data_IF_879082866357
#
_entry.id   IF_879082866357
#
_cell.length_a   1.000
_cell.length_b   1.000
_cell.length_c   1.000
_cell.angle_alpha   90.00
_cell.angle_beta   90.00
_cell.angle_gamma   90.00
#
_symmetry.space_group_name_H-M   'P 1'
#
loop_
_entity.id
_entity.type
_entity.pdbx_description
1 polymer ?
#
# COMPACT_ATOMS: atom_id res chain seq x y z
N UNK A 1 -10.10 1.94 -2.93
CA UNK A 1 -10.84 0.17 -2.45
C UNK A 1 -10.39 -0.86 -3.58
N UNK A 2 -10.43 -1.08 -4.42
CA UNK A 2 -9.26 -2.24 -5.25
C UNK A 2 -8.07 -1.98 -4.40
N UNK A 3 -7.35 -0.74 -4.79
CA UNK A 3 -5.89 -1.33 -4.35
C UNK A 3 -5.75 -1.43 -2.71
N UNK A 4 -6.39 -0.64 -1.88
CA UNK A 4 -6.75 -1.22 -0.92
C UNK A 4 -6.86 -2.52 -0.67
N UNK A 5 -7.80 -2.72 -0.60
CA UNK A 5 -7.88 -4.85 -0.39
C UNK A 5 -7.24 -5.18 -1.10
N UNK A 6 -5.99 -4.73 -2.18
CA UNK A 6 -5.37 -5.72 -2.51
C UNK A 6 -4.06 -5.58 -2.47
N UNK A 7 -3.52 -4.51 -1.69
CA UNK A 7 -2.09 -3.62 -1.13
C UNK A 7 -1.03 -5.08 -0.75
N UNK A 8 -1.98 -5.76 0.14
CA UNK A 8 -0.64 -6.73 0.41
C UNK A 8 -0.58 -8.36 0.11
N UNK A 9 -1.28 -8.21 -1.14
CA UNK A 9 -1.74 -9.64 -2.28
C UNK A 9 -0.33 -10.27 -2.48
N UNK A 10 0.53 -9.33 -3.00
CA UNK A 10 2.09 -9.86 -2.55
C UNK A 10 2.77 -10.91 -1.59
N UNK A 11 2.31 -10.52 -0.36
CA UNK A 11 2.42 -11.49 0.76
C UNK A 11 1.76 -13.04 0.50
N UNK A 12 0.63 -12.96 -0.27
CA UNK A 12 0.23 -14.49 -0.48
C UNK A 12 0.34 -15.20 -1.39
N UNK A 13 0.42 -16.30 -1.39
CA UNK A 13 1.27 -17.47 -2.17
C UNK A 13 1.49 -17.11 -3.48
N UNK A 14 0.16 -16.13 -3.99
CA UNK A 14 1.01 -16.03 -5.49
C UNK A 14 1.74 -14.76 -5.58
N UNK A 15 2.20 -13.98 -5.02
CA UNK A 15 3.19 -12.73 -4.72
C UNK A 15 4.75 -13.76 -4.75
N UNK A 16 5.04 -14.97 -3.50
CA UNK A 16 6.19 -15.64 -3.24
C UNK A 16 6.65 -16.80 -4.70
N UNK A 17 5.55 -17.07 -5.33
CA UNK A 17 5.49 -17.97 -6.56
C UNK A 17 5.71 -17.20 -7.81
N UNK A 18 5.14 -15.92 -8.09
CA UNK A 18 5.03 -15.65 -9.51
C UNK A 18 6.45 -15.02 -9.46
N UNK A 19 6.64 -14.15 -8.15
CA UNK A 19 8.04 -12.78 -7.94
C UNK A 19 8.55 -13.05 -6.50
N UNK A 20 9.65 -14.46 -6.69
CA UNK A 20 10.14 -14.98 -5.47
C UNK A 20 11.36 -13.82 -5.78
N UNK A 21 11.44 -13.63 -4.01
CA UNK A 21 12.58 -11.96 -3.52
C UNK A 21 12.21 -10.92 -3.59
N UNK A 22 10.45 -10.71 -4.49
CA UNK A 22 10.27 -9.42 -4.76
C UNK A 22 9.99 -8.97 -2.89
N UNK A 23 10.05 -7.29 -2.90
CA UNK A 23 9.38 -6.76 -1.47
C UNK A 23 7.79 -7.07 -2.16
N UNK A 24 6.83 -7.15 -1.15
CA UNK A 24 5.16 -7.54 -1.35
C UNK A 24 4.65 -6.73 -1.71
N UNK A 25 4.82 -4.92 -1.57
CA UNK A 25 4.75 -3.84 -3.02
C UNK A 25 4.98 -4.31 -4.05
N UNK A 26 6.05 -4.80 -4.16
CA UNK A 26 6.20 -4.91 -6.10
C UNK A 26 5.59 -6.36 -6.32
N UNK A 27 5.44 -7.23 -5.88
CA UNK A 27 4.97 -8.27 -6.37
C UNK A 27 3.55 -7.76 -6.17
N UNK A 28 2.45 -7.42 -5.37
CA UNK A 28 1.48 -6.96 -5.46
C UNK A 28 1.10 -6.20 -6.75
N UNK A 29 2.15 -5.22 -6.41
CA UNK A 29 1.78 -4.40 -7.65
C UNK A 29 1.55 -5.15 -9.66
N UNK A 30 3.07 -5.91 -9.22
CA UNK A 30 3.02 -7.32 -10.55
C UNK A 30 1.24 -7.86 -10.79
N UNK A 31 1.10 -8.20 -9.83
CA UNK A 31 -0.21 -8.95 -10.06
C UNK A 31 -0.80 -7.91 -9.89
N UNK A 32 -1.12 -6.73 -9.63
CA UNK A 32 -2.83 -5.99 -10.06
C UNK A 32 -2.08 -5.37 -11.47
N UNK A 33 -1.06 -5.05 -11.76
CA UNK A 33 -1.06 -4.96 -12.83
C UNK A 33 -1.32 -5.78 -14.28
N UNK A 34 -1.50 -6.88 -13.84
CA UNK A 34 -1.75 -8.39 -14.60
C UNK A 34 -3.36 -8.43 -14.66
N UNK A 35 -3.98 -8.30 -13.69
CA UNK A 35 -5.32 -9.35 -12.93
C UNK A 35 -5.98 -7.81 -12.99
N UNK A 36 -6.02 -6.90 -12.76
CA UNK A 36 -6.71 -5.49 -12.51
C UNK A 36 -6.47 -4.10 -12.70
N UNK A 37 -5.48 -3.45 -13.12
CA UNK A 37 -5.13 -2.55 -13.96
C UNK A 37 -4.08 -2.15 -13.37
N UNK A 38 -3.33 -1.02 -14.79
CA UNK A 38 -2.14 -0.06 -14.26
C UNK A 38 -2.42 0.34 -13.18
N UNK A 39 -3.22 1.50 -13.51
CA UNK A 39 -4.13 2.11 -11.86
C UNK A 39 -3.90 1.70 -11.01
N UNK A 40 -4.53 0.47 -10.85
CA UNK A 40 -4.28 -0.35 -9.23
C UNK A 40 -2.92 -0.55 -8.89
N UNK A 41 -2.16 -0.82 -9.59
CA UNK A 41 -0.61 -1.15 -9.47
C UNK A 41 -0.29 0.14 -9.22
N UNK A 42 -0.42 0.90 -9.69
CA UNK A 42 0.47 2.16 -9.49
C UNK A 42 0.09 2.88 -8.12
N UNK A 43 -1.04 2.64 -7.60
CA UNK A 43 -1.36 3.08 -5.82
C UNK A 43 -0.67 2.17 -5.15
N UNK A 44 -0.89 1.13 -5.12
CA UNK A 44 -0.38 -0.35 -4.70
C UNK A 44 1.54 -0.02 -4.61
N UNK A 45 1.96 -0.02 -5.45
CA UNK A 45 3.48 -0.17 -5.19
C UNK A 45 4.10 0.82 -4.21
N UNK A 46 3.25 1.83 -3.76
CA UNK A 46 4.22 3.02 -3.29
C UNK A 46 3.52 2.64 -1.84
N UNK A 47 2.97 2.08 -1.17
CA UNK A 47 2.31 2.23 0.19
C UNK A 47 3.59 1.90 0.96
N UNK A 48 4.12 1.14 0.37
CA UNK A 48 5.40 0.96 1.70
C UNK A 48 6.09 2.03 1.99
N UNK A 49 6.83 2.81 1.01
CA UNK A 49 7.24 4.24 1.00
C UNK A 49 6.60 5.25 1.44
N UNK A 50 5.12 5.48 1.59
CA UNK A 50 3.93 5.78 1.82
C UNK A 50 4.23 6.08 3.11
N UNK A 51 4.41 5.13 4.01
CA UNK A 51 4.57 5.03 5.43
C UNK A 51 6.18 5.80 6.02
N UNK A 52 7.26 5.36 5.24
CA UNK A 52 8.41 6.00 5.54
C UNK A 52 7.97 7.65 5.16
N UNK A 53 7.62 8.15 3.94
CA UNK A 53 7.01 9.23 4.10
C UNK A 53 6.38 10.11 4.92
N UNK A 54 5.07 9.25 4.91
CA UNK A 54 4.31 9.94 6.53
C UNK A 54 5.07 10.18 7.93
N UNK A 55 5.74 9.13 8.51
CA UNK A 55 6.88 8.81 9.44
C UNK A 55 7.83 10.19 9.14
N UNK A 56 8.30 10.72 8.07
CA UNK A 56 9.01 11.89 7.91
C UNK A 56 8.69 13.22 8.16
N UNK A 57 7.02 13.07 7.46
CA UNK A 57 7.03 14.71 7.13
C UNK A 57 5.76 14.87 8.01
N UNK A 58 5.37 13.83 8.92
CA UNK A 58 4.36 14.13 9.89
C UNK A 58 4.68 13.36 11.25
N UNK A 59 5.10 14.30 12.01
CA UNK A 59 5.92 14.18 13.17
C UNK A 59 5.25 13.63 14.16
N UNK A 60 3.52 13.37 14.22
CA UNK A 60 2.04 12.43 14.98
C UNK A 60 2.46 11.27 14.16
N UNK A 61 2.64 10.98 13.09
CA UNK A 61 2.53 9.82 12.26
C UNK A 61 3.19 8.16 13.05
N UNK A 62 4.65 8.43 13.58
CA UNK A 62 5.26 7.34 14.20
C UNK A 62 4.26 6.67 15.57
N UNK A 63 3.61 7.58 15.99
CA UNK A 63 3.03 6.85 17.01
C UNK A 63 1.50 6.43 16.65
N UNK A 64 1.13 6.39 15.42
CA UNK A 64 0.11 5.57 15.19
C UNK A 64 0.31 4.45 14.75
N UNK A 65 1.29 3.66 14.07
CA UNK A 65 2.26 2.47 13.93
C UNK A 65 1.84 1.51 14.32
N UNK A 66 1.32 0.32 14.14
CA UNK A 66 0.81 -0.62 15.08
C UNK A 66 2.73 -1.28 15.14
N UNK A 67 2.93 -2.42 16.44
CA UNK A 67 4.37 -2.84 16.63
C UNK A 67 4.56 -3.25 15.16
N UNK A 68 3.86 -4.09 14.45
CA UNK A 68 4.26 -4.51 13.08
C UNK A 68 4.56 -3.44 12.25
N UNK A 69 3.90 -1.99 12.01
CA UNK A 69 4.44 -1.36 11.12
C UNK A 69 6.15 -0.89 11.64
N UNK A 70 5.97 -0.35 13.03
CA UNK A 70 7.18 0.29 13.32
C UNK A 70 8.60 -1.44 13.14
N UNK A 71 7.92 -2.55 13.78
CA UNK A 71 9.01 -3.56 13.02
C UNK A 71 9.29 -3.61 11.63
N UNK A 72 8.84 -3.37 10.63
CA UNK A 72 8.51 -3.17 9.44
C UNK A 72 9.33 -2.39 8.67
N UNK A 73 9.35 -1.02 9.80
CA UNK A 73 9.44 0.47 8.86
C UNK A 73 11.50 0.07 9.41
N UNK A 74 11.47 -0.29 10.01
CA UNK A 74 13.21 -0.44 10.29
C UNK A 74 14.07 -0.91 9.57
N UNK A 75 13.36 -2.23 9.06
CA UNK A 75 14.01 -3.22 7.89
C UNK A 75 13.77 -2.77 6.48
N UNK A 76 12.61 -1.50 6.54
CA UNK A 76 12.58 -0.73 4.93
C UNK A 76 13.36 0.69 4.96
N UNK A 77 14.37 0.58 5.66
CA UNK A 77 15.44 2.03 5.77
C UNK A 77 14.86 3.28 6.92
N UNK A 78 13.76 2.63 7.44
CA UNK A 78 13.49 4.02 8.42
C UNK A 78 12.65 5.09 7.31
N UNK A 79 12.64 6.25 8.38
CA UNK A 79 12.07 7.75 7.97
C UNK A 79 12.39 7.95 6.54
N UNK A 80 11.91 9.08 5.76
CA UNK A 80 12.48 8.95 4.16
C UNK A 80 13.23 10.19 5.08
N UNK A 81 14.84 10.53 3.99
CA UNK A 81 15.43 11.96 4.11
C UNK A 81 14.95 12.93 2.77
N UNK A 82 15.32 14.18 3.50
CA UNK A 82 14.69 15.22 2.45
C UNK A 82 14.50 14.93 0.90
N UNK A 83 15.36 14.60 0.64
CA UNK A 83 15.67 13.94 -1.06
C UNK A 83 14.65 12.99 -1.34
N UNK A 84 14.06 12.12 -0.38
CA UNK A 84 13.87 10.57 -1.16
C UNK A 84 11.89 11.40 -0.65
N UNK A 85 11.88 12.35 0.53
CA UNK A 85 10.98 12.88 0.57
C UNK A 85 10.19 13.99 -0.91
N UNK A 86 11.75 14.52 -1.60
CA UNK A 86 10.75 15.36 -2.58
C UNK A 86 10.71 14.09 -3.82
N UNK A 87 11.34 13.28 -3.69
CA UNK A 87 11.37 12.58 -5.05
C UNK A 87 10.08 11.63 -4.87
N UNK A 88 9.50 10.89 -3.46
CA UNK A 88 7.77 11.30 -3.44
C UNK A 88 7.16 11.54 -3.88
N UNK A 89 7.07 13.13 -3.08
CA UNK A 89 5.77 14.03 -3.36
C UNK A 89 6.01 14.30 -4.61
N UNK A 90 7.12 14.41 -5.41
CA UNK A 90 6.99 14.61 -7.24
C UNK A 90 5.90 13.05 -7.70
N UNK A 91 5.79 12.44 -7.21
CA UNK A 91 5.43 11.26 -7.79
C UNK A 91 3.57 10.99 -8.18
N UNK A 92 3.39 11.24 -9.28
CA UNK A 92 1.70 11.49 -9.97
C UNK A 92 0.42 10.86 -8.77
N UNK A 93 0.75 9.40 -8.25
CA UNK A 93 0.50 8.90 -7.22
C UNK A 93 0.34 9.17 -5.71
N UNK A 94 1.25 9.75 -5.20
CA UNK A 94 1.51 10.07 -4.04
C UNK A 94 0.47 10.04 -3.21
N UNK A 95 -0.35 11.40 -3.54
CA UNK A 95 -1.48 11.23 -2.67
C UNK A 95 -2.27 9.77 -2.83
N UNK A 96 -2.55 9.32 -3.37
CA UNK A 96 -3.17 7.88 -3.58
C UNK A 96 -2.61 6.95 -2.54
N UNK A 97 -1.39 7.16 -2.63
CA UNK A 97 -0.43 6.00 -2.13
C UNK A 97 -0.75 6.49 -0.33
N UNK A 98 -0.18 7.89 0.04
CA UNK A 98 -0.39 7.95 1.61
C UNK A 98 -2.25 8.22 2.07
N UNK A 99 -2.98 8.37 1.07
CA UNK A 99 -4.57 8.03 1.38
C UNK A 99 -4.82 6.53 1.64
N UNK A 100 -3.87 5.69 1.06
CA UNK A 100 -3.48 4.22 0.88
C UNK A 100 -3.20 3.55 2.11
N UNK A 101 -2.11 4.27 2.50
CA UNK A 101 -1.35 4.10 3.87
C UNK A 101 -1.95 4.21 5.18
N UNK A 102 -2.69 5.47 5.43
CA UNK A 102 -3.34 5.77 6.56
C UNK A 102 -4.35 4.62 6.16
N UNK A 103 -5.40 4.36 5.37
CA UNK A 103 -6.34 3.04 5.63
C UNK A 103 -5.81 1.94 6.20
N UNK A 104 -4.31 1.85 5.52
CA UNK A 104 -3.82 0.10 6.02
C UNK A 104 -3.49 0.77 7.66
N UNK A 105 -2.71 1.93 7.99
CA UNK A 105 -2.26 1.55 9.03
C UNK A 105 -3.56 2.10 10.86
N UNK A 106 -5.23 2.37 9.87
CA UNK A 106 -6.12 2.28 10.51
C UNK A 106 -6.98 1.26 10.75
N UNK A 107 -6.71 0.56 9.93
CA UNK A 107 -7.89 -1.32 10.02
C UNK A 107 -6.80 -2.20 10.79
N UNK A 108 -6.68 -1.84 11.89
CA UNK A 108 -6.16 -2.40 12.89
C UNK A 108 -7.37 -3.14 13.92
N UNK A 109 -8.50 -2.37 13.84
CA UNK A 109 -9.30 -3.07 14.56
C UNK A 109 -10.45 -3.94 14.08
N UNK A 110 -9.96 -4.87 15.12
CA UNK A 110 -11.29 -6.13 14.72
C UNK A 110 -12.64 -5.83 14.32
N UNK A 111 -13.39 -4.55 15.38
CA UNK A 111 -15.13 -4.28 15.45
C UNK A 111 -14.82 -3.67 14.50
N UNK A 112 -13.61 -2.38 13.48
CA UNK A 112 -13.73 -1.51 12.88
C UNK A 112 -14.51 -1.78 11.78
N UNK A 113 -14.86 -0.44 10.71
CA UNK A 113 -16.04 -0.95 9.77
C UNK A 113 -15.59 -1.89 8.55
N UNK A 114 -16.03 -2.42 7.90
CA UNK A 114 -16.19 -3.79 6.91
C UNK A 114 -16.29 -2.76 5.48
N UNK A 115 -15.74 -3.28 4.57
CA UNK A 115 -16.54 -2.90 3.60
C UNK A 115 -16.80 -4.73 2.89
N UNK A 116 -18.19 -4.66 2.89
CA UNK A 116 -18.94 -5.60 1.95
C UNK A 116 -18.59 -6.30 0.76
N UNK A 117 -18.40 -7.47 0.76
CA UNK A 117 -17.54 -8.18 -0.60
C UNK A 117 -18.34 -8.01 -2.04
N UNK A 118 -19.71 -7.81 -1.74
CA UNK A 118 -20.63 -7.01 -3.03
C UNK A 118 -20.21 -6.10 -3.45
N UNK A 119 -19.94 -5.17 -2.52
CA UNK A 119 -19.28 -3.56 -2.80
C UNK A 119 -18.05 -3.84 -3.61
N UNK A 120 -16.71 -4.75 -3.15
CA UNK A 120 -15.74 -4.94 -3.08
C UNK A 120 -15.51 -5.42 -5.11
N UNK A 121 -16.65 -6.56 -5.27
CA UNK A 121 -16.63 -7.16 -6.54
C UNK A 121 -16.91 -5.89 -7.38
N UNK A 122 -17.90 -5.38 -7.06
CA UNK A 122 -18.05 -4.48 -8.46
C UNK A 122 -17.59 -3.52 -8.94
N UNK A 123 -16.84 -2.77 -7.52
CA UNK A 123 -15.79 -2.48 -7.81
C UNK A 123 -14.72 -2.85 -8.45
N UNK A 124 -13.81 -4.13 -8.47
CA UNK A 124 -12.91 -4.82 -8.94
C UNK A 124 -13.52 -4.79 -10.32
N UNK A 125 -14.46 -5.08 -10.58
CA UNK A 125 -15.42 -5.38 -11.82
C UNK A 125 -14.92 -3.93 -12.88
N UNK A 126 -15.11 -3.29 -12.41
CA UNK A 126 -15.09 -1.50 -13.15
C UNK A 126 -13.85 -1.64 -12.97
N UNK A 127 -12.78 -1.65 -12.62
CA UNK A 127 -11.30 -1.69 -12.98
C UNK A 127 -10.61 -2.50 -13.49
N UNK A 128 -11.12 -3.94 -13.96
CA UNK A 128 -10.89 -4.66 -15.35
C UNK A 128 -11.73 -4.24 -16.13
N UNK A 129 -13.00 -3.54 -16.75
CA UNK A 129 -13.47 -3.53 -18.08
C UNK A 129 -12.79 -2.02 -18.53
N UNK A 130 -12.03 -1.70 -17.89
CA UNK A 130 -11.90 0.63 -17.91
C UNK A 130 -10.27 0.03 -18.58
#
# INVERSE_FOLDING_TARGET
MVAAALHDIGRDRPGPAEHPGLPHEVAGAEFARRRVSERVAWVIAPHVPAKRYLVATDAAYHALLSPASIASLKVQGGPMDEREVAEFAAHPPAGDAVALRRWDDAANDPDGPQLALPTLLAAHTRCVTA
#
